data_IF_479315720651
#
_entry.id   IF_479315720651
#
_cell.length_a   1.000
_cell.length_b   1.000
_cell.length_c   1.000
_cell.angle_alpha   90.00
_cell.angle_beta   90.00
_cell.angle_gamma   90.00
#
_symmetry.space_group_name_H-M   'P 1'
#
loop_
_entity.id
_entity.type
_entity.pdbx_description
1 polymer ?
#
# COMPACT_ATOMS: atom_id res chain seq x y z
N UNK A 1 6.99 18.63 -13.22
CA UNK A 1 7.92 18.29 -12.71
C UNK A 1 8.66 16.46 -12.94
N UNK A 2 9.68 16.23 -12.95
CA UNK A 2 9.67 14.79 -13.65
C UNK A 2 10.07 14.38 -14.19
N UNK A 3 11.22 13.56 -14.70
CA UNK A 3 11.72 12.87 -15.61
C UNK A 3 10.72 11.87 -16.11
N UNK A 4 10.53 11.92 -17.23
CA UNK A 4 9.51 11.17 -17.86
C UNK A 4 9.66 9.46 -17.94
N UNK A 5 10.79 9.06 -17.47
CA UNK A 5 11.56 7.66 -17.63
C UNK A 5 11.90 7.16 -16.67
N UNK A 6 11.40 8.35 -15.01
CA UNK A 6 11.29 7.63 -13.75
C UNK A 6 9.88 7.13 -13.54
N UNK A 7 9.68 5.63 -12.91
CA UNK A 7 8.77 5.06 -12.78
C UNK A 7 9.02 5.12 -11.49
N UNK A 8 7.82 4.85 -10.54
CA UNK A 8 7.83 5.45 -8.93
C UNK A 8 6.47 4.36 -8.74
N UNK A 9 6.79 3.45 -7.40
CA UNK A 9 6.07 2.43 -7.20
C UNK A 9 6.06 2.59 -5.44
N UNK A 10 5.23 2.48 -4.95
CA UNK A 10 4.44 2.98 -3.51
C UNK A 10 3.54 1.79 -3.19
N UNK A 11 4.19 1.43 -1.39
CA UNK A 11 3.30 0.62 -0.97
C UNK A 11 2.54 1.07 0.84
N UNK A 12 1.64 0.92 0.58
CA UNK A 12 1.12 1.80 2.16
C UNK A 12 0.65 0.16 3.30
N UNK A 13 0.82 0.41 4.67
CA UNK A 13 0.32 -0.34 5.15
C UNK A 13 -0.02 0.42 6.35
N UNK A 14 -0.86 0.15 7.37
CA UNK A 14 -0.95 0.78 8.43
C UNK A 14 -0.88 -0.02 9.64
N UNK A 15 -0.45 0.14 10.84
CA UNK A 15 -0.17 -0.74 11.88
C UNK A 15 0.41 -0.45 13.09
N UNK A 16 0.94 -0.74 14.14
CA UNK A 16 1.83 -0.51 15.53
C UNK A 16 3.14 -0.77 14.49
N UNK A 17 3.90 0.21 14.91
CA UNK A 17 5.28 0.24 14.86
C UNK A 17 6.09 0.34 15.84
N UNK A 18 7.66 0.27 16.09
CA UNK A 18 8.69 0.69 17.16
C UNK A 18 9.31 1.77 16.50
N UNK A 19 9.76 2.60 17.12
CA UNK A 19 11.10 3.98 16.37
C UNK A 19 11.76 3.47 17.14
N UNK A 20 13.25 3.76 16.55
CA UNK A 20 14.20 3.06 17.51
C UNK A 20 15.28 4.02 16.81
N UNK A 21 16.22 5.21 17.61
CA UNK A 21 17.77 5.87 16.59
C UNK A 21 16.89 6.75 15.60
N UNK A 22 15.42 7.07 15.19
CA UNK A 22 15.36 7.56 14.33
C UNK A 22 14.79 6.63 12.91
N UNK A 23 14.90 5.16 13.25
CA UNK A 23 14.19 4.33 12.28
C UNK A 23 13.09 4.17 12.83
N UNK A 24 12.23 3.04 12.01
CA UNK A 24 10.98 2.25 12.30
C UNK A 24 11.15 0.57 12.24
N UNK A 25 10.73 0.38 13.01
CA UNK A 25 10.56 -1.63 13.05
C UNK A 25 9.14 -2.15 13.26
N UNK A 26 9.40 -3.28 12.46
CA UNK A 26 8.09 -4.59 13.21
C UNK A 26 7.31 -5.12 11.88
N UNK A 27 6.74 -5.69 12.18
CA UNK A 27 5.78 -6.21 11.18
C UNK A 27 4.67 -4.83 10.07
N UNK A 28 4.78 -4.36 10.86
CA UNK A 28 4.19 -3.46 9.90
C UNK A 28 5.17 -3.05 8.39
N UNK A 29 6.24 -2.14 9.31
CA UNK A 29 6.88 -1.92 7.95
C UNK A 29 7.42 -3.36 7.32
N UNK A 30 8.05 -4.12 7.85
CA UNK A 30 8.23 -5.30 6.72
C UNK A 30 6.62 -5.82 5.69
N UNK A 31 5.48 -5.87 6.05
CA UNK A 31 4.13 -6.11 5.69
C UNK A 31 4.30 -4.29 4.39
N UNK A 32 4.43 -3.42 4.55
CA UNK A 32 4.47 -2.28 3.63
C UNK A 32 5.50 -2.37 2.71
N UNK A 33 6.68 -3.01 2.71
CA UNK A 33 7.61 -3.26 1.95
C UNK A 33 7.35 -4.47 0.92
N UNK A 34 6.47 -5.58 2.04
CA UNK A 34 6.04 -6.35 0.61
C UNK A 34 5.03 -6.16 -0.24
N UNK A 35 3.92 -5.21 0.44
CA UNK A 35 3.24 -4.25 -0.63
C UNK A 35 4.13 -3.83 -1.84
N UNK A 36 4.84 -2.70 -1.48
CA UNK A 36 5.35 -2.52 -2.68
C UNK A 36 5.91 -3.53 -3.63
N UNK A 37 6.51 -4.74 -2.81
CA UNK A 37 7.01 -5.75 -3.78
C UNK A 37 6.25 -6.33 -4.88
N UNK A 38 4.72 -6.12 -4.44
CA UNK A 38 3.77 -6.63 -5.09
C UNK A 38 3.49 -6.48 -6.38
N UNK A 39 3.97 -4.86 -6.62
CA UNK A 39 3.86 -4.15 -7.74
C UNK A 39 5.03 -4.51 -9.18
N UNK A 40 4.15 -5.03 -9.95
CA UNK A 40 5.17 -5.04 -11.15
C UNK A 40 5.45 -4.00 -12.09
N UNK A 41 5.00 -2.57 -11.87
CA UNK A 41 5.21 -1.42 -12.52
C UNK A 41 5.51 -0.18 -11.77
N UNK A 42 5.19 0.84 -12.24
CA UNK A 42 4.90 2.24 -11.71
C UNK A 42 3.22 2.23 -11.00
N UNK A 43 2.94 2.59 -9.52
CA UNK A 43 1.42 2.72 -8.86
C UNK A 43 1.77 2.88 -7.80
N UNK A 44 0.68 2.89 -6.80
CA UNK A 44 0.71 3.46 -5.50
C UNK A 44 -0.58 2.07 -5.18
N UNK A 45 0.19 1.51 -3.88
CA UNK A 45 -0.58 -0.40 -3.72
C UNK A 45 -0.84 0.19 -1.95
N UNK A 46 -2.48 -0.16 -1.53
CA UNK A 46 -2.49 -0.59 0.06
C UNK A 46 -2.95 -1.80 -0.08
N UNK A 47 -2.74 -2.24 1.18
CA UNK A 47 -2.80 -2.87 1.92
C UNK A 47 -4.59 -2.78 2.26
N UNK A 48 -5.31 -4.00 2.65
CA UNK A 48 -7.20 -4.29 2.94
C UNK A 48 -6.98 -2.99 3.78
N UNK A 49 -6.23 -3.11 5.28
CA UNK A 49 -6.47 -2.37 6.30
C UNK A 49 -6.33 -0.79 6.26
N UNK A 50 -5.34 -0.61 5.51
CA UNK A 50 -5.52 1.02 4.84
C UNK A 50 -6.09 1.66 4.15
N UNK A 51 -7.11 0.40 2.78
CA UNK A 51 -7.85 0.83 2.56
C UNK A 51 -9.12 1.13 3.03
N UNK A 52 -9.53 0.01 3.97
CA UNK A 52 -10.63 0.19 4.74
C UNK A 52 -10.65 1.31 5.75
N UNK A 53 -9.50 2.00 6.46
CA UNK A 53 -9.87 3.15 7.33
C UNK A 53 -10.12 4.12 6.10
N UNK A 54 -9.64 4.13 5.01
CA UNK A 54 -9.49 5.41 3.97
C UNK A 54 -11.43 5.47 3.79
N UNK A 55 -11.59 4.07 3.74
CA UNK A 55 -13.36 4.18 3.16
C UNK A 55 -14.20 4.38 4.41
N UNK A 56 -13.34 3.85 5.67
CA UNK A 56 -14.48 4.67 7.00
C UNK A 56 -14.28 5.80 6.95
N UNK A 57 -13.30 6.61 6.76
CA UNK A 57 -13.13 8.08 7.41
C UNK A 57 -14.37 8.96 5.79
N UNK A 58 -14.54 8.25 4.27
CA UNK A 58 -15.37 8.41 3.52
C UNK A 58 -15.73 10.17 2.98
N UNK A 59 -14.14 10.73 3.22
CA UNK A 59 -13.13 11.81 2.65
C UNK A 59 -13.74 12.43 1.78
N UNK A 60 -14.91 13.44 1.16
CA UNK A 60 -15.37 13.63 -0.48
C UNK A 60 -13.85 14.03 -0.91
N UNK A 61 -12.53 14.59 -0.76
CA UNK A 61 -11.75 14.22 -1.75
C UNK A 61 -10.84 12.97 -2.21
N UNK A 62 -11.63 11.85 -1.61
CA UNK A 62 -11.25 10.52 -1.75
C UNK A 62 -12.33 9.89 -3.05
N UNK A 63 -13.67 10.98 -3.57
CA UNK A 63 -14.23 10.31 -4.15
C UNK A 63 -14.12 9.96 -5.68
N UNK A 64 -13.02 10.61 -6.34
CA UNK A 64 -12.42 10.92 -7.29
C UNK A 64 -11.36 8.96 -7.79
N UNK A 65 -11.21 9.15 -6.29
CA UNK A 65 -10.32 7.86 -6.63
C UNK A 65 -10.96 6.51 -7.15
N UNK A 66 -9.71 6.07 -7.88
CA UNK A 66 -10.31 4.91 -8.28
C UNK A 66 -9.83 3.62 -7.92
N UNK A 67 -10.51 2.53 -7.69
CA UNK A 67 -9.81 1.82 -6.80
C UNK A 67 -9.90 0.50 -7.76
N UNK A 68 -8.78 -0.17 -7.89
CA UNK A 68 -8.60 -2.19 -8.02
C UNK A 68 -8.62 -2.77 -6.97
N UNK A 69 -8.83 -3.47 -6.75
CA UNK A 69 -8.86 -5.37 -6.02
C UNK A 69 -8.17 -5.92 -6.30
N UNK A 70 -7.22 -6.60 -5.39
CA UNK A 70 -6.15 -7.90 -6.38
C UNK A 70 -6.29 -8.47 -5.40
N UNK A 71 -6.85 -9.72 -5.44
CA UNK A 71 -7.16 -10.81 -4.20
C UNK A 71 -5.83 -11.38 -4.27
N UNK A 72 -5.90 -12.70 -2.97
CA UNK A 72 -4.78 -13.92 -3.01
C UNK A 72 -3.69 -13.80 -3.26
N UNK A 73 -3.18 -12.20 -3.26
CA UNK A 73 -1.82 -12.01 -3.14
C UNK A 73 -1.24 -12.81 -2.22
N UNK A 74 0.03 -13.55 -2.38
CA UNK A 74 1.07 -14.17 -1.41
C UNK A 74 2.05 -13.20 -0.56
N UNK A 75 2.59 -12.83 -0.01
CA UNK A 75 3.89 -11.86 0.54
C UNK A 75 4.94 -12.83 1.68
N UNK A 76 6.08 -12.67 0.66
CA UNK A 76 7.14 -13.02 1.26
C UNK A 76 7.20 -13.34 2.42
N UNK A 77 7.27 -13.92 3.94
CA UNK A 77 7.57 -14.06 4.90
C UNK A 77 6.04 -13.59 5.47
N UNK A 78 4.67 -14.04 5.31
CA UNK A 78 3.90 -13.76 5.74
C UNK A 78 2.81 -14.79 5.37
N UNK A 79 2.13 -15.60 6.10
CA UNK A 79 1.41 -17.28 5.81
C UNK A 79 0.32 -16.34 5.27
N UNK A 80 -0.35 -16.98 4.57
CA UNK A 80 -1.80 -16.54 4.12
C UNK A 80 -1.64 -15.92 2.61
N UNK A 81 -2.81 -15.68 2.07
CA UNK A 81 -2.82 -15.07 0.80
C UNK A 81 -4.02 -13.42 1.29
N UNK A 82 -3.73 -12.40 0.82
CA UNK A 82 -3.46 -11.14 1.23
C UNK A 82 -4.68 -10.55 0.29
N UNK A 83 -5.80 -9.44 0.22
CA UNK A 83 -5.70 -9.02 -0.12
C UNK A 83 -5.22 -6.99 -0.74
N UNK A 84 -4.79 -6.95 -1.54
CA UNK A 84 -4.34 -5.65 -2.24
C UNK A 84 -4.96 -4.76 -3.33
N UNK A 85 -4.80 -3.12 -2.42
CA UNK A 85 -5.32 -2.06 -3.43
C UNK A 85 -4.78 -1.25 -4.21
N UNK A 86 -4.69 -1.45 -5.61
CA UNK A 86 -4.41 -0.20 -6.46
C UNK A 86 -5.32 0.87 -6.63
N UNK A 87 -4.85 2.56 -6.84
CA UNK A 87 -5.17 3.64 -6.78
C UNK A 87 -5.10 4.39 -8.08
N UNK A 88 -5.80 4.75 -8.78
CA UNK A 88 -5.34 5.57 -9.87
C UNK A 88 -6.73 6.61 -9.56
N UNK A 89 -5.81 7.83 -10.44
CA UNK A 89 -6.75 9.20 -10.50
C UNK A 89 -7.57 8.85 -11.66
N UNK A 90 -8.78 9.34 -11.49
CA UNK A 90 -9.60 9.54 -12.48
C UNK A 90 -9.45 10.30 -13.63
#
# INVERSE_FOLDING_TARGET
PGVPELQLRAGIHIGPLQIEEGDVFGRTVNFAARVVGAIKGAGIWLSEQAKADIDALGARRHEELQWQRHEKVELKGFAGAFTLWSVDRA
#
